data_IF_819347160517
#
_entry.id   IF_819347160517
#
_cell.length_a   1.000
_cell.length_b   1.000
_cell.length_c   1.000
_cell.angle_alpha   90.00
_cell.angle_beta   90.00
_cell.angle_gamma   90.00
#
_symmetry.space_group_name_H-M   'P 1'
#
loop_
_entity.id
_entity.type
_entity.pdbx_description
1 polymer ?
#
# COMPACT_ATOMS: atom_id res chain seq x y z
N UNK A 1 38.43 -25.59 -2.81
CA UNK A 1 36.85 -25.55 -2.00
C UNK A 1 36.97 -23.81 -2.37
N UNK A 2 36.35 -23.31 -3.00
CA UNK A 2 36.09 -21.83 -3.65
C UNK A 2 35.66 -21.06 -2.56
N UNK A 3 35.90 -20.00 -2.20
CA UNK A 3 35.37 -18.83 -1.20
C UNK A 3 34.55 -18.34 -1.99
N UNK A 4 33.34 -18.68 -1.24
CA UNK A 4 31.88 -17.46 -1.67
C UNK A 4 32.21 -16.26 -1.85
N UNK A 5 32.29 -15.33 -2.83
CA UNK A 5 32.15 -13.45 -2.98
C UNK A 5 31.20 -13.34 -2.05
N UNK A 6 31.44 -12.82 -0.84
CA UNK A 6 30.54 -11.49 -0.32
C UNK A 6 30.36 -10.89 -1.18
N UNK A 7 28.72 -10.71 -1.99
CA UNK A 7 28.46 -9.60 -3.02
C UNK A 7 28.46 -8.11 -1.44
N UNK A 8 28.72 -7.27 -2.28
CA UNK A 8 28.68 -6.08 -1.35
C UNK A 8 27.14 -5.42 -1.34
N UNK A 9 26.80 -5.01 -0.08
CA UNK A 9 26.07 -4.74 0.29
C UNK A 9 25.21 -3.30 -0.65
N UNK A 10 24.52 -3.44 -1.43
CA UNK A 10 23.92 -2.17 -1.50
C UNK A 10 23.29 -1.63 -3.14
N UNK A 11 23.47 -2.11 -3.96
CA UNK A 11 23.00 -1.49 -5.29
C UNK A 11 21.52 -2.83 -5.27
N UNK A 12 20.40 -1.90 -4.57
CA UNK A 12 18.90 -2.06 -5.83
C UNK A 12 18.91 -1.93 -6.86
N UNK A 13 18.48 -3.46 -7.52
CA UNK A 13 18.15 -3.52 -8.79
C UNK A 13 17.76 -2.45 -9.75
N UNK A 14 16.67 -1.60 -8.77
CA UNK A 14 15.65 -0.82 -9.61
C UNK A 14 15.36 1.03 -8.77
N UNK A 15 15.90 1.94 -9.40
CA UNK A 15 15.60 3.13 -9.08
C UNK A 15 14.10 3.56 -8.27
N UNK A 16 14.21 4.34 -7.47
CA UNK A 16 13.37 4.72 -6.61
C UNK A 16 12.68 6.29 -7.02
N UNK A 17 11.79 6.47 -7.04
CA UNK A 17 10.84 7.53 -7.64
C UNK A 17 10.64 8.10 -6.02
N UNK A 18 11.08 9.49 -5.72
CA UNK A 18 10.78 10.09 -4.77
C UNK A 18 9.34 10.18 -4.01
N UNK A 19 8.85 10.13 -3.43
CA UNK A 19 7.15 10.11 -2.66
C UNK A 19 6.55 8.92 -3.24
N UNK A 20 7.08 7.62 -4.06
CA UNK A 20 6.40 6.66 -4.16
C UNK A 20 6.96 5.37 -3.81
N UNK A 21 5.97 4.71 -3.49
CA UNK A 21 6.06 3.78 -2.56
C UNK A 21 5.21 2.24 -3.43
N UNK A 22 6.04 1.49 -4.08
CA UNK A 22 5.13 0.58 -5.08
C UNK A 22 5.68 -0.31 -4.49
N UNK A 23 4.73 -1.24 -4.29
CA UNK A 23 4.69 -3.14 -3.95
C UNK A 23 3.33 -3.66 -4.09
N UNK A 24 3.55 -5.31 -2.80
CA UNK A 24 2.56 -6.01 -3.43
C UNK A 24 1.61 -6.14 -2.25
N UNK A 25 0.52 -6.29 -2.62
CA UNK A 25 -0.54 -6.72 -1.37
C UNK A 25 0.38 -8.93 -0.94
N UNK A 26 0.54 -8.12 0.34
CA UNK A 26 1.32 -9.14 0.92
C UNK A 26 2.69 -10.07 0.17
N UNK A 27 2.84 -11.32 0.56
CA UNK A 27 4.19 -11.89 0.10
C UNK A 27 4.18 -13.64 0.30
N UNK A 28 3.62 -14.10 0.90
CA UNK A 28 3.64 -14.89 1.57
C UNK A 28 1.87 -16.50 -0.07
N UNK A 29 2.86 -16.32 -1.09
CA UNK A 29 2.13 -17.28 -1.86
C UNK A 29 2.76 -18.51 -2.66
N UNK A 30 2.22 -19.10 -2.17
CA UNK A 30 2.65 -20.88 -2.74
C UNK A 30 3.37 -20.66 -4.26
N UNK A 31 2.42 -20.33 -4.84
CA UNK A 31 2.54 -20.48 -6.67
C UNK A 31 3.57 -19.13 -7.06
N UNK A 32 4.24 -18.40 -6.07
CA UNK A 32 5.62 -17.69 -6.21
C UNK A 32 7.15 -18.18 -5.88
N UNK A 33 6.85 -19.58 -5.38
CA UNK A 33 8.20 -20.18 -5.33
C UNK A 33 8.36 -20.93 -6.36
N UNK A 34 9.67 -20.98 -6.65
CA UNK A 34 10.24 -21.54 -7.79
C UNK A 34 10.01 -20.01 -9.59
N UNK A 35 9.41 -19.43 -9.13
CA UNK A 35 9.23 -18.44 -9.88
C UNK A 35 9.62 -16.70 -9.59
N UNK A 36 8.60 -15.97 -8.89
CA UNK A 36 9.34 -15.17 -8.42
C UNK A 36 10.09 -15.33 -7.28
N UNK A 37 10.37 -16.34 -5.63
CA UNK A 37 11.31 -16.67 -5.01
C UNK A 37 12.25 -17.49 -5.78
N UNK A 38 13.42 -17.14 -5.85
CA UNK A 38 14.33 -18.44 -6.45
C UNK A 38 14.11 -19.99 -5.67
N UNK A 39 14.13 -20.80 -6.40
CA UNK A 39 13.84 -22.03 -5.74
C UNK A 39 14.94 -22.43 -4.62
N UNK A 40 14.26 -23.12 -3.82
CA UNK A 40 15.34 -23.28 -2.39
C UNK A 40 14.90 -22.47 -1.53
N UNK A 41 14.24 -21.19 -1.90
CA UNK A 41 14.61 -19.76 -1.20
C UNK A 41 13.39 -20.82 0.47
N UNK A 42 14.06 -20.34 1.65
CA UNK A 42 13.19 -20.94 2.89
C UNK A 42 12.47 -19.78 3.12
N UNK A 43 11.52 -19.87 3.28
CA UNK A 43 9.66 -19.12 3.46
C UNK A 43 10.33 -18.00 4.35
N UNK A 44 10.64 -17.80 6.04
CA UNK A 44 11.06 -16.78 6.33
C UNK A 44 12.11 -15.88 6.12
N UNK A 45 12.70 -15.98 4.59
CA UNK A 45 13.41 -14.86 3.89
C UNK A 45 12.60 -14.67 2.79
N UNK A 46 11.36 -15.28 2.60
CA UNK A 46 10.68 -14.27 0.98
C UNK A 46 10.49 -12.95 1.12
N UNK A 47 10.47 -11.98 2.68
CA UNK A 47 10.02 -11.03 2.89
C UNK A 47 11.40 -10.22 2.31
N UNK A 48 12.25 -10.51 3.18
CA UNK A 48 13.62 -10.21 3.12
C UNK A 48 13.77 -9.66 1.50
N UNK A 49 13.66 -11.26 0.68
CA UNK A 49 13.77 -10.82 -0.85
C UNK A 49 12.51 -9.90 -1.31
N UNK A 50 11.60 -9.87 -1.12
CA UNK A 50 10.43 -9.05 -1.23
C UNK A 50 11.18 -7.47 -1.12
N UNK A 51 11.70 -7.22 0.10
CA UNK A 51 12.30 -5.85 0.68
C UNK A 51 13.29 -5.26 -0.37
N UNK A 52 14.25 -6.53 -0.80
CA UNK A 52 15.02 -5.91 -1.55
C UNK A 52 14.58 -5.01 -3.16
N UNK A 53 13.21 -5.67 -3.27
CA UNK A 53 12.19 -4.84 -4.48
C UNK A 53 11.71 -4.19 -4.69
N UNK A 54 10.74 -4.23 -3.58
CA UNK A 54 9.77 -3.43 -3.10
C UNK A 54 10.37 -2.26 -2.26
N UNK A 55 9.09 -0.95 -2.53
CA UNK A 55 9.47 -0.03 -1.06
C UNK A 55 8.35 -0.09 0.27
N UNK A 56 7.57 -0.69 0.08
CA UNK A 56 6.05 -0.90 0.57
C UNK A 56 5.96 -2.44 0.73
N UNK A 57 5.04 -2.54 1.48
CA UNK A 57 4.06 -4.11 1.22
C UNK A 57 2.85 -4.19 2.31
N UNK A 58 1.92 -4.07 1.75
CA UNK A 58 0.38 -4.31 2.47
C UNK A 58 0.14 -5.49 2.84
N UNK A 59 0.57 -5.42 4.60
CA UNK A 59 0.26 -6.35 5.60
C UNK A 59 -1.29 -6.95 5.39
N UNK A 60 -1.41 -8.14 4.73
CA UNK A 60 -2.72 -8.61 4.82
C UNK A 60 -3.06 -9.93 5.47
N UNK A 61 -2.37 -10.05 6.81
CA UNK A 61 -2.33 -11.49 8.33
C UNK A 61 -3.10 -10.47 9.10
N UNK A 62 -3.42 -9.25 8.85
CA UNK A 62 -3.86 -8.49 10.41
C UNK A 62 -5.40 -8.66 9.70
N UNK A 63 -5.70 -8.70 8.44
CA UNK A 63 -6.93 -8.43 8.29
C UNK A 63 -7.99 -9.93 8.65
N UNK A 64 -7.30 -11.02 8.19
CA UNK A 64 -7.54 -11.94 8.69
C UNK A 64 -7.68 -12.52 10.65
N UNK A 65 -6.68 -12.10 11.13
CA UNK A 65 -6.71 -11.96 12.78
C UNK A 65 -5.74 -11.17 12.83
N UNK A 66 -5.42 -10.60 14.43
CA UNK A 66 -4.99 -10.49 14.97
C UNK A 66 -3.28 -10.71 14.81
N UNK A 67 -2.46 -10.24 14.81
CA UNK A 67 -1.05 -10.99 14.79
C UNK A 67 -0.18 -10.62 16.15
N UNK A 68 0.89 -11.61 16.51
CA UNK A 68 1.75 -11.40 16.90
C UNK A 68 2.75 -10.37 17.40
N UNK A 69 2.54 -10.00 18.28
CA UNK A 69 4.20 -8.76 18.95
C UNK A 69 5.18 -9.39 18.08
N UNK A 70 6.02 -10.99 17.93
CA UNK A 70 6.51 -11.33 17.56
C UNK A 70 6.94 -11.18 15.78
N UNK A 71 5.71 -11.23 15.37
CA UNK A 71 5.71 -11.19 14.55
C UNK A 71 5.65 -9.95 13.05
N UNK A 72 4.91 -8.80 14.25
CA UNK A 72 5.49 -7.25 13.73
C UNK A 72 7.39 -7.11 13.85
N UNK A 73 7.79 -7.81 15.05
CA UNK A 73 9.27 -7.23 15.63
C UNK A 73 10.00 -8.25 14.41
N UNK A 74 9.69 -9.10 14.02
CA UNK A 74 10.43 -9.98 13.25
C UNK A 74 9.97 -9.52 11.34
N UNK A 75 9.28 -8.73 11.03
CA UNK A 75 9.22 -8.32 9.76
C UNK A 75 9.82 -6.57 10.44
N UNK A 76 9.56 -6.41 10.80
CA UNK A 76 10.54 -4.97 10.74
C UNK A 76 11.56 -5.08 11.06
N UNK A 77 12.33 -6.55 11.64
CA UNK A 77 14.00 -6.55 11.89
C UNK A 77 14.18 -7.23 10.12
N UNK A 78 13.46 -7.87 9.45
CA UNK A 78 13.37 -8.28 8.11
C UNK A 78 13.40 -7.19 6.52
N UNK A 79 13.27 -6.02 7.30
CA UNK A 79 13.57 -4.79 6.03
C UNK A 79 14.00 -4.08 6.42
N UNK A 80 14.88 -3.50 5.30
CA UNK A 80 15.21 -2.30 5.39
C UNK A 80 14.75 -1.18 5.83
N UNK A 81 15.91 -0.13 6.06
CA UNK A 81 15.61 1.31 6.86
C UNK A 81 14.72 2.12 5.52
N UNK A 82 13.68 2.78 6.21
CA UNK A 82 13.11 3.59 5.29
C UNK A 82 11.99 2.71 4.52
N UNK A 83 11.76 1.35 4.42
CA UNK A 83 10.72 0.59 4.02
C UNK A 83 9.09 0.71 4.87
N UNK A 84 8.15 0.83 4.23
CA UNK A 84 7.01 1.09 5.26
C UNK A 84 6.00 -0.45 4.78
N UNK A 85 5.16 -0.95 5.84
CA UNK A 85 4.16 -1.59 5.90
C UNK A 85 2.50 -1.23 5.83
N UNK A 86 1.85 -0.69 4.91
CA UNK A 86 0.62 -0.39 4.96
C UNK A 86 -0.50 -1.44 5.63
N UNK A 87 -1.27 -1.34 6.55
CA UNK A 87 -1.78 -2.13 7.30
C UNK A 87 -3.21 -2.44 7.02
N UNK A 88 -3.78 -3.18 6.22
CA UNK A 88 -5.22 -3.62 6.39
C UNK A 88 -6.03 -3.99 7.61
N UNK A 89 -6.69 -3.43 7.65
CA UNK A 89 -7.47 -3.23 9.00
C UNK A 89 -8.25 -4.52 8.82
N UNK A 90 -8.88 -5.12 10.37
CA UNK A 90 -9.02 -6.29 10.19
C UNK A 90 -10.51 -6.06 9.47
N UNK A 91 -11.16 -7.73 8.91
CA UNK A 91 -12.21 -8.08 8.89
C UNK A 91 -13.64 -8.18 9.80
N UNK A 92 -13.18 -8.42 10.98
CA UNK A 92 -13.59 -8.12 12.26
C UNK A 92 -14.73 -6.91 12.06
N UNK A 93 -13.62 -5.86 12.05
CA UNK A 93 -14.13 -4.70 12.06
C UNK A 93 -15.19 -3.57 10.58
N UNK A 94 -14.47 -4.56 9.59
CA UNK A 94 -14.72 -3.65 8.49
C UNK A 94 -15.96 -4.31 7.98
N UNK A 95 -16.45 -6.21 7.94
CA UNK A 95 -16.81 -6.58 7.47
C UNK A 95 -18.12 -7.37 8.55
N UNK A 96 -17.48 -7.86 9.61
CA UNK A 96 -18.25 -8.77 10.80
C UNK A 96 -19.12 -7.71 11.24
N UNK A 97 -18.45 -6.64 11.74
CA UNK A 97 -19.08 -5.56 12.95
C UNK A 97 -20.24 -4.04 11.90
N UNK A 98 -19.06 -4.18 10.56
CA UNK A 98 -19.52 -3.56 10.01
C UNK A 98 -19.12 -1.92 10.29
N UNK A 99 -18.61 -1.39 10.64
CA UNK A 99 -18.02 -0.10 11.34
C UNK A 99 -18.64 0.11 12.69
N UNK A 100 -19.39 -0.74 13.01
CA UNK A 100 -20.43 -0.49 14.44
C UNK A 100 -20.13 -1.06 15.94
N UNK A 101 -19.91 -0.03 17.17
CA UNK A 101 -19.27 -0.61 17.91
C UNK A 101 -18.25 -1.21 18.14
N UNK A 102 -16.78 -0.49 17.10
CA UNK A 102 -15.61 -1.32 16.99
C UNK A 102 -14.22 -0.59 18.05
N UNK A 103 -14.46 -0.10 18.53
CA UNK A 103 -13.53 0.82 19.43
C UNK A 103 -13.01 -0.39 20.46
N UNK A 104 -13.25 -1.58 20.70
CA UNK A 104 -12.28 -2.67 21.30
C UNK A 104 -11.60 -2.91 20.30
N UNK A 105 -12.47 -3.46 19.25
CA UNK A 105 -11.60 -4.10 18.03
C UNK A 105 -10.78 -3.29 17.69
N UNK A 106 -10.61 -1.50 17.59
CA UNK A 106 -9.90 -1.02 17.17
C UNK A 106 -8.70 -1.13 17.83
N UNK A 107 -8.91 -0.93 19.38
CA UNK A 107 -8.18 -0.78 20.36
C UNK A 107 -7.02 -2.29 20.12
N UNK A 108 -7.39 -3.25 20.37
CA UNK A 108 -7.43 -4.62 20.30
C UNK A 108 -5.59 -4.92 18.98
N UNK A 109 -6.58 -4.28 17.48
CA UNK A 109 -5.54 -4.04 16.37
C UNK A 109 -4.65 -3.01 16.84
N UNK A 110 -4.49 -2.49 17.12
CA UNK A 110 -3.39 -1.14 17.65
C UNK A 110 -2.69 -2.04 18.87
N UNK A 111 -3.07 -2.34 19.72
CA UNK A 111 -2.69 -3.14 20.99
C UNK A 111 -1.25 -4.22 20.97
N UNK A 112 -1.98 -5.17 19.47
CA UNK A 112 -1.72 -6.52 19.09
C UNK A 112 -0.39 -6.33 18.70
N UNK A 113 0.39 -5.75 18.82
CA UNK A 113 1.78 -5.64 18.53
C UNK A 113 2.39 -4.46 17.12
N UNK A 114 1.54 -3.73 16.19
CA UNK A 114 1.81 -3.76 15.50
C UNK A 114 2.67 -2.06 15.83
N UNK A 115 2.59 -1.59 16.60
CA UNK A 115 3.38 -0.78 17.26
C UNK A 115 5.05 -1.52 17.31
N UNK A 116 5.43 -2.30 17.03
CA UNK A 116 6.57 -2.92 16.99
C UNK A 116 7.54 -2.46 15.31
N UNK A 117 6.41 -1.94 14.62
CA UNK A 117 6.85 -0.97 12.98
C UNK A 117 7.37 -0.28 13.40
N UNK A 118 6.87 0.53 14.12
CA UNK A 118 8.06 1.95 14.87
C UNK A 118 7.97 2.60 13.43
N UNK A 119 8.57 3.31 12.89
CA UNK A 119 8.67 4.43 11.32
C UNK A 119 8.49 3.76 10.28
N UNK A 120 7.98 2.42 10.63
CA UNK A 120 7.85 1.77 9.23
C UNK A 120 6.30 1.50 8.96
N UNK A 121 5.51 2.08 10.05
CA UNK A 121 4.42 1.96 9.89
C UNK A 121 3.88 2.76 8.49
N UNK A 122 3.38 2.39 7.64
CA UNK A 122 2.59 2.80 6.54
C UNK A 122 0.80 3.28 7.14
N UNK A 123 0.56 3.71 5.90
CA UNK A 123 -1.21 3.71 5.65
C UNK A 123 -2.04 2.77 6.31
N UNK A 124 -3.02 2.66 6.70
CA UNK A 124 -4.25 1.83 7.63
C UNK A 124 -4.67 1.46 6.04
N UNK A 125 -5.58 0.67 6.08
CA UNK A 125 -6.31 0.36 4.91
C UNK A 125 -7.63 -0.63 5.03
N UNK A 126 -8.75 0.44 5.09
CA UNK A 126 -9.95 -0.12 5.72
C UNK A 126 -11.10 -0.43 3.94
N UNK A 127 -10.79 -1.62 4.28
CA UNK A 127 -11.58 -2.15 3.11
C UNK A 127 -12.95 -2.53 3.32
N UNK A 128 -13.81 -2.19 2.92
CA UNK A 128 -15.44 -2.21 3.35
C UNK A 128 -15.79 -3.34 1.86
N UNK A 129 -17.19 -4.50 2.76
CA UNK A 129 -17.75 -5.38 1.85
C UNK A 129 -18.48 -4.86 1.05
N UNK A 130 -18.55 -5.62 -0.26
CA UNK A 130 -19.36 -4.61 -1.66
C UNK A 130 -20.66 -4.68 -1.45
N UNK A 131 -20.93 -5.37 0.42
CA UNK A 131 -23.09 -5.85 0.47
C UNK A 131 -23.16 -4.19 1.22
N UNK A 132 -22.01 -3.24 1.47
CA UNK A 132 -21.92 -2.27 2.41
C UNK A 132 -22.63 -0.75 1.83
N UNK A 133 -23.64 -0.06 2.34
CA UNK A 133 -23.93 1.08 1.12
C UNK A 133 -23.09 1.94 1.99
N UNK A 134 -23.18 3.12 1.27
CA UNK A 134 -22.61 4.55 1.79
C UNK A 134 -23.89 5.07 3.01
N UNK A 135 -22.81 5.22 4.54
CA UNK A 135 -23.69 6.10 5.39
C UNK A 135 -22.81 6.77 5.86
N UNK A 136 -23.40 8.13 5.78
CA UNK A 136 -22.10 9.27 6.43
C UNK A 136 -22.38 9.51 8.01
N UNK A 137 -23.10 8.73 8.52
CA UNK A 137 -23.14 8.97 9.88
C UNK A 137 -22.75 7.71 10.81
N UNK A 138 -22.39 6.56 9.74
CA UNK A 138 -21.52 5.09 10.45
C UNK A 138 -20.04 6.02 9.87
N UNK A 139 -19.98 6.07 8.89
CA UNK A 139 -18.58 6.98 8.51
C UNK A 139 -17.93 7.48 9.22
N UNK A 140 -18.54 8.69 9.79
CA UNK A 140 -18.14 9.49 10.38
C UNK A 140 -17.86 9.21 12.30
N UNK A 141 -18.57 8.50 12.63
CA UNK A 141 -18.45 7.65 13.71
C UNK A 141 -16.74 6.94 13.86
N UNK A 142 -16.76 6.25 12.89
CA UNK A 142 -15.72 5.46 12.46
C UNK A 142 -14.56 5.94 12.47
N UNK A 143 -14.91 7.27 11.78
CA UNK A 143 -13.60 8.04 11.36
C UNK A 143 -12.96 8.77 12.91
N UNK A 144 -13.85 9.51 13.28
CA UNK A 144 -13.65 10.17 15.12
C UNK A 144 -12.73 9.16 15.77
N UNK A 145 -12.57 7.66 15.64
CA UNK A 145 -12.15 6.78 16.37
C UNK A 145 -10.77 6.23 16.39
N UNK A 146 -10.54 7.11 15.07
CA UNK A 146 -9.18 6.83 14.00
C UNK A 146 -8.22 7.49 14.64
N UNK A 147 -6.57 7.20 15.27
CA UNK A 147 -5.69 7.84 15.50
C UNK A 147 -5.19 8.65 14.65
N UNK A 148 -4.52 9.84 14.65
CA UNK A 148 -4.08 10.90 13.52
C UNK A 148 -2.05 10.78 14.38
N UNK A 149 -2.11 10.85 15.55
CA UNK A 149 -1.32 10.81 16.10
C UNK A 149 -0.21 9.81 16.96
N UNK A 150 0.93 9.43 17.37
CA UNK A 150 1.11 8.38 18.24
C UNK A 150 0.65 8.74 20.21
N UNK A 151 0.19 10.11 20.19
CA UNK A 151 0.12 10.14 21.14
C UNK A 151 -1.72 9.42 21.60
N UNK A 152 -2.19 9.73 20.00
CA UNK A 152 -3.68 9.22 20.47
C UNK A 152 -3.82 7.92 20.35
N UNK A 153 -2.95 6.91 19.07
CA UNK A 153 -2.71 5.63 18.99
C UNK A 153 -2.34 5.06 20.08
N UNK A 154 -1.58 5.47 21.35
CA UNK A 154 -0.85 4.67 22.70
C UNK A 154 -2.65 5.03 22.88
N UNK A 155 -3.37 6.09 23.18
CA UNK A 155 -4.31 6.44 24.25
C UNK A 155 -5.02 5.44 23.49
N UNK A 156 -5.43 5.28 22.35
CA UNK A 156 -6.81 4.04 21.89
C UNK A 156 -6.37 2.43 22.30
N UNK A 157 -4.97 2.07 22.01
CA UNK A 157 -3.97 0.57 22.27
C UNK A 157 -4.44 0.13 24.00
N UNK A 158 -4.35 1.90 24.71
CA UNK A 158 -5.06 1.28 26.32
C UNK A 158 -5.99 1.26 26.53
N UNK A 159 -7.28 0.82 25.28
CA UNK A 159 -8.37 0.43 25.65
C UNK A 159 -9.13 -1.00 25.12
N UNK A 160 -7.83 -1.54 24.80
CA UNK A 160 -7.87 -3.00 24.48
C UNK A 160 -8.29 -3.69 25.44
N UNK A 161 -8.92 -4.85 25.32
CA UNK A 161 -10.22 -5.86 26.01
C UNK A 161 -9.28 -7.73 26.61
N UNK A 162 -9.43 -8.26 27.26
CA UNK A 162 -8.64 -8.94 27.38
C UNK A 162 -8.09 -10.37 26.51
N UNK A 163 -8.81 -10.12 25.02
CA UNK A 163 -8.34 -11.11 24.07
C UNK A 163 -7.00 -10.54 23.50
N UNK A 164 -6.09 -9.73 24.16
CA UNK A 164 -4.71 -9.66 23.72
C UNK A 164 -4.08 -9.07 25.01
N UNK A 165 -4.28 -9.53 26.32
CA UNK A 165 -3.71 -9.55 27.36
C UNK A 165 -2.28 -10.18 27.38
N UNK A 166 -1.10 -9.84 28.04
CA UNK A 166 -0.49 -10.49 27.65
C UNK A 166 0.39 -10.70 26.28
N UNK A 167 -0.04 -9.74 25.83
CA UNK A 167 0.74 -10.30 24.38
C UNK A 167 0.12 -8.08 23.38
N UNK A 168 0.90 -7.79 24.23
CA UNK A 168 0.42 -6.52 23.63
C UNK A 168 1.90 -5.49 23.72
N UNK A 169 1.91 -4.29 22.47
CA UNK A 169 2.85 -3.35 22.46
C UNK A 169 1.96 -1.98 22.65
N UNK A 170 2.39 -1.38 23.83
CA UNK A 170 1.86 -0.29 23.77
C UNK A 170 2.71 1.12 23.72
N UNK A 171 3.84 1.20 23.55
CA UNK A 171 4.84 2.24 23.53
C UNK A 171 4.68 2.50 21.95
N UNK A 172 4.41 3.52 21.20
CA UNK A 172 4.53 4.05 19.84
C UNK A 172 5.95 4.93 20.22
N UNK A 173 6.50 4.58 18.63
CA UNK A 173 7.27 5.72 18.30
C UNK A 173 7.14 6.92 17.68
N UNK A 174 7.45 8.19 18.04
CA UNK A 174 6.70 9.29 18.19
C UNK A 174 7.12 9.60 16.48
N UNK A 175 7.84 8.97 15.53
CA UNK A 175 8.23 9.06 14.11
C UNK A 175 7.03 8.27 13.46
N UNK A 176 6.62 7.38 13.73
CA UNK A 176 4.93 6.96 13.63
C UNK A 176 3.90 7.81 12.67
N UNK A 177 3.60 7.63 11.77
CA UNK A 177 2.74 8.23 11.24
C UNK A 177 1.49 7.54 11.08
N UNK A 178 0.27 7.99 11.86
CA UNK A 178 -1.02 7.10 11.49
C UNK A 178 -2.14 8.06 10.54
N UNK A 179 -2.23 7.12 9.07
CA UNK A 179 -2.95 7.80 7.64
C UNK A 179 -3.64 6.58 7.38
N UNK A 180 -4.88 6.97 7.21
CA UNK A 180 -5.73 6.13 6.75
C UNK A 180 -6.62 6.00 5.67
N UNK A 181 -6.74 4.85 4.61
CA UNK A 181 -7.04 5.12 3.34
C UNK A 181 -8.40 3.77 3.48
N UNK A 182 -9.78 4.40 2.69
CA UNK A 182 -10.83 3.71 2.90
C UNK A 182 -11.40 3.27 1.17
N UNK A 183 -11.17 1.66 0.85
CA UNK A 183 -11.63 1.24 0.08
C UNK A 183 -13.46 1.03 -0.06
N UNK A 184 -13.78 1.35 -1.17
CA UNK A 184 -15.27 1.58 -1.32
C UNK A 184 -15.61 0.31 -2.57
N UNK A 185 -16.51 -0.52 -2.26
CA UNK A 185 -17.03 -1.56 -3.35
C UNK A 185 -18.20 -1.35 -3.75
N UNK A 186 -19.30 -0.41 -3.43
CA UNK A 186 -20.90 -0.40 -3.47
C UNK A 186 -21.05 0.83 -4.41
N UNK A 187 -22.25 0.89 -5.10
CA UNK A 187 -22.51 2.03 -5.91
C UNK A 187 -22.78 3.27 -5.33
N UNK A 188 -23.60 3.28 -4.37
CA UNK A 188 -24.18 3.97 -3.23
C UNK A 188 -23.08 5.12 -3.09
N UNK A 189 -21.56 4.48 -3.18
CA UNK A 189 -20.35 5.60 -2.37
C UNK A 189 -19.98 6.25 -3.86
N UNK A 190 -21.00 6.44 -4.98
CA UNK A 190 -20.75 7.61 -5.85
C UNK A 190 -21.57 8.53 -5.78
N UNK A 191 -20.77 9.48 -5.06
CA UNK A 191 -21.88 10.51 -4.15
C UNK A 191 -20.68 11.59 -4.25
N UNK A 192 -20.86 13.27 -4.55
CA UNK A 192 -19.93 14.15 -3.89
C UNK A 192 -20.12 14.13 -2.44
N UNK A 193 -20.87 13.75 -1.34
CA UNK A 193 -21.34 13.93 -0.23
C UNK A 193 -20.25 12.89 0.39
N UNK A 194 -19.78 11.65 -0.45
CA UNK A 194 -18.86 10.48 0.04
C UNK A 194 -17.40 11.41 0.13
N UNK A 195 -17.24 11.82 -1.13
CA UNK A 195 -16.03 12.82 -1.18
C UNK A 195 -15.81 13.80 -0.40
N UNK A 196 -16.62 14.70 0.04
CA UNK A 196 -16.59 15.82 0.81
C UNK A 196 -16.53 15.72 2.69
N UNK A 197 -16.87 14.41 3.04
CA UNK A 197 -16.75 13.07 3.95
C UNK A 197 -15.40 13.13 3.96
N UNK A 198 -14.80 12.08 3.10
CA UNK A 198 -12.98 11.80 3.25
C UNK A 198 -12.22 13.24 3.47
N UNK A 199 -12.89 14.35 2.69
CA UNK A 199 -11.81 15.69 2.68
C UNK A 199 -12.13 15.91 4.23
N UNK A 200 -13.13 15.95 5.19
CA UNK A 200 -13.40 16.26 6.06
C UNK A 200 -12.83 15.61 7.33
N UNK A 201 -12.67 14.88 7.49
CA UNK A 201 -11.44 13.82 7.94
C UNK A 201 -10.59 12.82 7.03
N UNK A 202 -10.25 13.96 6.17
CA UNK A 202 -8.85 13.83 5.75
C UNK A 202 -8.26 11.75 5.72
N UNK A 203 -9.63 11.29 5.61
CA UNK A 203 -8.92 9.82 4.69
C UNK A 203 -8.54 9.94 3.27
N UNK A 204 -8.04 9.05 2.79
CA UNK A 204 -7.46 8.85 1.66
C UNK A 204 -8.50 8.09 0.76
N UNK A 205 -9.18 8.29 -0.53
CA UNK A 205 -10.00 7.65 -0.84
C UNK A 205 -8.89 6.46 -1.60
N UNK A 206 -9.14 5.26 -1.40
CA UNK A 206 -8.46 4.13 -2.50
C UNK A 206 -9.46 4.11 -3.71
N UNK A 207 -7.72 4.47 -4.50
CA UNK A 207 -8.09 4.02 -6.12
C UNK A 207 -7.96 2.80 -6.36
N UNK A 208 -9.17 2.15 -6.68
CA UNK A 208 -9.03 0.79 -7.00
C UNK A 208 -9.23 0.52 -8.15
N UNK A 209 -8.67 -0.44 -8.85
CA UNK A 209 -8.90 -0.61 -10.06
C UNK A 209 -9.37 -2.44 -10.14
N UNK A 210 -10.43 -2.54 -10.40
CA UNK A 210 -11.09 -3.80 -10.47
C UNK A 210 -11.39 -4.76 -11.29
N UNK A 211 -10.65 -4.30 -12.99
CA UNK A 211 -10.92 -5.08 -13.79
C UNK A 211 -13.04 -4.13 -14.15
N UNK A 212 -13.10 -3.22 -13.95
CA UNK A 212 -14.68 -2.78 -13.88
C UNK A 212 -15.72 -3.10 -12.84
N UNK A 213 -14.98 -4.30 -11.95
CA UNK A 213 -15.97 -5.09 -11.20
C UNK A 213 -16.81 -3.90 -10.52
N UNK A 214 -16.11 -2.72 -9.62
CA UNK A 214 -16.77 -1.79 -8.85
C UNK A 214 -16.13 -0.43 -9.01
N UNK A 215 -16.81 0.89 -8.03
CA UNK A 215 -16.23 1.87 -8.79
C UNK A 215 -15.11 1.90 -8.32
N UNK A 216 -14.72 2.84 -9.85
CA UNK A 216 -12.87 3.26 -9.75
C UNK A 216 -13.00 5.36 -9.77
N UNK A 217 -12.95 5.33 -8.64
CA UNK A 217 -13.05 6.97 -8.09
C UNK A 217 -11.11 7.03 -8.33
N UNK A 218 -11.44 8.44 -8.22
CA UNK A 218 -9.74 9.02 -8.05
C UNK A 218 -9.73 10.13 -7.62
N UNK A 219 -11.10 10.79 -7.03
CA UNK A 219 -10.59 11.78 -6.55
C UNK A 219 -9.60 12.12 -4.75
N UNK A 220 -8.65 13.44 -5.06
CA UNK A 220 -7.85 13.14 -4.12
C UNK A 220 -8.38 13.86 -2.78
N UNK A 221 -8.39 13.52 -1.52
CA UNK A 221 -9.10 12.93 -0.27
C UNK A 221 -8.04 13.48 0.76
N UNK A 222 -6.61 13.19 1.26
CA UNK A 222 -5.94 13.50 1.80
C UNK A 222 -4.79 13.82 1.04
N UNK A 223 -3.73 13.86 2.10
CA UNK A 223 -1.93 14.44 1.87
C UNK A 223 -1.61 12.88 0.89
N UNK A 224 -1.87 12.52 0.37
CA UNK A 224 -1.62 10.89 0.29
C UNK A 224 -2.44 10.21 -0.88
N UNK A 225 -2.07 9.57 -1.44
CA UNK A 225 -2.98 8.89 -2.21
C UNK A 225 -2.67 7.24 -2.65
N UNK A 226 -3.68 6.20 -2.40
CA UNK A 226 -3.64 4.79 -1.96
C UNK A 226 -4.03 4.20 -3.27
N UNK A 227 -3.58 3.79 -3.86
CA UNK A 227 -4.07 3.13 -5.28
C UNK A 227 -3.84 1.02 -4.73
N UNK A 228 -4.82 0.65 -5.19
CA UNK A 228 -4.78 -0.86 -5.40
C UNK A 228 -5.47 -1.57 -6.60
N UNK A 229 -3.84 -2.11 -7.48
CA UNK A 229 -3.92 -2.47 -8.66
C UNK A 229 -4.60 -4.02 -9.04
N UNK A 230 -6.01 -4.84 -8.66
CA UNK A 230 -6.11 -5.99 -8.83
C UNK A 230 -6.48 -6.82 -10.19
N UNK A 231 -6.11 -6.15 -11.09
CA UNK A 231 -5.90 -6.95 -12.89
C UNK A 231 -6.62 -5.68 -13.59
N UNK A 232 -6.06 -5.72 -14.78
CA UNK A 232 -6.04 -4.81 -16.10
C UNK A 232 -7.87 -5.55 -16.56
N UNK A 233 -7.41 -6.47 -17.06
CA UNK A 233 -8.93 -6.83 -18.04
C UNK A 233 -9.97 -8.28 -17.28
N UNK A 234 -9.33 -8.80 -16.05
CA UNK A 234 -9.93 -9.98 -15.34
C UNK A 234 -9.27 -9.92 -13.76
N UNK A 235 -10.17 -9.26 -12.68
CA UNK A 235 -10.07 -8.96 -10.94
C UNK A 235 -9.04 -10.41 -10.94
N UNK A 236 -7.76 -10.08 -10.37
CA UNK A 236 -7.08 -11.05 -9.68
C UNK A 236 -5.99 -11.85 -10.65
N UNK A 237 -6.24 -11.72 -11.62
CA UNK A 237 -5.45 -13.11 -12.59
C UNK A 237 -5.01 -12.28 -13.80
N UNK A 238 -5.18 -11.28 -14.29
CA UNK A 238 -4.87 -10.67 -15.55
C UNK A 238 -3.56 -9.92 -14.77
N UNK A 239 -2.58 -9.80 -15.64
CA UNK A 239 -1.47 -8.76 -15.63
C UNK A 239 -1.49 -7.45 -16.15
N UNK A 240 -1.15 -6.44 -16.17
CA UNK A 240 -1.16 -5.31 -16.72
C UNK A 240 -0.45 -5.43 -17.71
N UNK A 241 -1.21 -4.42 -19.31
CA UNK A 241 0.21 -4.49 -20.04
C UNK A 241 0.76 -3.65 -20.29
N UNK A 242 1.88 -3.28 -21.11
CA UNK A 242 2.68 -2.09 -20.72
C UNK A 242 1.69 -0.64 -20.98
N UNK A 243 1.33 -0.92 -22.03
CA UNK A 243 0.59 0.68 -21.98
C UNK A 243 -0.56 1.05 -20.95
N UNK A 244 -0.90 -0.18 -20.10
CA UNK A 244 -1.96 0.72 -18.96
C UNK A 244 -0.88 0.92 -18.36
N UNK A 245 0.51 0.36 -17.77
CA UNK A 245 1.36 0.50 -16.57
C UNK A 245 2.23 1.80 -16.68
N UNK A 246 2.45 2.17 -18.22
CA UNK A 246 2.48 3.95 -19.03
C UNK A 246 1.37 4.49 -18.27
N UNK A 247 -0.01 4.46 -18.37
CA UNK A 247 -0.81 5.42 -17.67
C UNK A 247 -0.74 5.37 -16.57
N UNK A 248 -0.56 4.29 -15.67
CA UNK A 248 -0.56 4.46 -14.34
C UNK A 248 0.65 5.45 -13.98
N UNK A 249 1.78 4.93 -14.31
CA UNK A 249 3.25 5.47 -14.13
C UNK A 249 2.99 7.35 -14.37
N UNK A 250 1.89 7.85 -15.29
CA UNK A 250 1.61 9.05 -15.39
C UNK A 250 0.52 9.83 -14.48
N UNK A 251 -0.40 8.84 -14.37
CA UNK A 251 -1.35 9.26 -13.09
C UNK A 251 -0.28 9.22 -11.84
N UNK A 252 0.34 8.81 -11.44
CA UNK A 252 1.30 8.60 -10.12
C UNK A 252 2.01 9.74 -10.30
N UNK A 253 2.61 9.76 -11.31
CA UNK A 253 3.66 11.27 -11.55
C UNK A 253 2.72 12.71 -11.69
N UNK A 254 1.71 12.75 -11.64
CA UNK A 254 0.66 13.53 -11.57
C UNK A 254 0.93 14.06 -10.03
N UNK A 255 0.50 13.14 -9.69
CA UNK A 255 -0.43 13.21 -7.71
C UNK A 255 1.00 13.11 -7.25
N UNK A 256 2.40 12.49 -7.32
CA UNK A 256 3.29 13.25 -6.79
C UNK A 256 3.75 14.39 -6.92
N UNK A 257 3.58 15.32 -8.09
CA UNK A 257 3.61 16.49 -8.05
C UNK A 257 2.66 17.62 -7.27
N UNK A 258 1.20 16.75 -6.60
CA UNK A 258 0.60 17.54 -6.18
C UNK A 258 -0.76 17.68 -6.83
N UNK A 259 -0.36 17.20 -8.38
CA UNK A 259 -1.74 17.74 -9.31
C UNK A 259 -2.69 16.18 -9.41
N UNK A 260 -3.65 16.62 -10.09
CA UNK A 260 -5.00 15.91 -10.60
C UNK A 260 -4.30 15.06 -11.60
N UNK A 261 -4.17 14.07 -12.55
CA UNK A 261 -4.52 13.87 -13.47
C UNK A 261 -5.22 14.25 -14.41
N UNK A 262 -5.34 14.94 -15.42
CA UNK A 262 -6.09 15.31 -16.40
C UNK A 262 -7.32 14.48 -17.31
N UNK A 263 -6.88 12.91 -17.00
CA UNK A 263 -8.24 12.06 -17.15
C UNK A 263 -8.64 11.24 -16.16
N UNK A 264 -8.73 11.81 -14.79
CA UNK A 264 -9.26 11.74 -13.41
C UNK A 264 -10.62 11.43 -13.41
N UNK A 265 -10.88 9.79 -13.01
CA UNK A 265 -12.95 9.69 -12.84
C UNK A 265 -13.01 10.37 -11.80
N UNK A 266 -13.06 11.56 -11.14
CA UNK A 266 -13.77 12.23 -10.30
C UNK A 266 -15.14 12.59 -10.00
N UNK A 267 -15.75 12.41 -8.63
CA UNK A 267 -17.53 12.78 -8.72
C UNK A 267 -16.94 14.24 -7.95
N UNK A 268 -16.09 14.31 -7.13
CA UNK A 268 -16.21 15.74 -6.05
C UNK A 268 -16.37 16.68 -7.14
N UNK A 269 -17.44 18.19 -6.11
CA UNK A 269 -17.86 18.79 -6.85
C UNK A 269 -17.07 20.09 -7.06
N UNK A 270 -15.72 19.85 -6.33
CA UNK A 270 -14.62 21.19 -5.95
C UNK A 270 -13.49 20.16 -6.05
N UNK A 271 -12.31 21.11 -6.48
CA UNK A 271 -10.98 20.34 -7.19
C UNK A 271 -10.57 19.94 -5.79
N UNK A 272 -9.34 18.95 -5.89
CA UNK A 272 -8.67 18.62 -4.27
C UNK A 272 -7.65 20.04 -4.00
N UNK A 273 -7.62 20.00 -2.50
CA UNK A 273 -6.72 21.46 -2.01
C UNK A 273 -5.50 21.42 -2.72
N UNK A 274 -5.19 22.50 -2.80
CA UNK A 274 -3.45 22.56 -3.86
C UNK A 274 -2.37 22.09 -2.78
N UNK A 275 -1.52 20.89 -3.44
CA UNK A 275 -0.83 20.87 -2.24
C UNK A 275 1.08 20.55 -3.17
N UNK A 276 1.99 20.99 -2.88
CA UNK A 276 3.09 20.94 -3.57
C UNK A 276 3.64 19.79 -4.52
N UNK A 277 2.77 18.60 -3.06
CA UNK A 277 3.46 16.96 -3.62
C UNK A 277 2.48 16.08 -2.72
N UNK A 278 2.54 15.32 -3.03
CA UNK A 278 1.91 13.94 -2.50
C UNK A 278 2.46 12.56 -2.66
N UNK A 279 2.50 11.81 -0.95
CA UNK A 279 3.07 10.09 -1.10
C UNK A 279 2.19 9.62 -2.00
N UNK A 280 2.91 8.44 -2.44
CA UNK A 280 1.72 8.02 -3.22
C UNK A 280 2.01 6.35 -2.70
N UNK A 281 1.15 6.02 -2.68
CA UNK A 281 1.02 3.85 -2.19
C UNK A 281 0.55 3.27 -3.32
N UNK A 282 1.00 2.34 -3.71
CA UNK A 282 0.43 0.88 -4.81
C UNK A 282 0.64 -0.11 -4.60
N UNK A 283 -0.48 -0.64 -4.57
CA UNK A 283 -0.44 -2.69 -3.99
C UNK A 283 -0.73 -3.10 -4.94
N UNK A 284 0.02 -4.03 -5.66
CA UNK A 284 -0.83 -5.23 -6.55
C UNK A 284 -0.85 -6.15 -5.85
N UNK A 285 -2.54 -6.82 -6.14
CA UNK A 285 -3.38 -7.33 -5.35
C UNK A 285 -3.30 -8.53 -6.79
N UNK A 286 -2.86 -8.77 -7.89
CA UNK A 286 -3.13 -9.71 -9.07
C UNK A 286 -2.41 -11.09 -8.90
N UNK A 287 -2.49 -11.23 -7.94
CA UNK A 287 -1.18 -12.64 -7.55
C UNK A 287 -1.61 -13.97 -8.03
N UNK A 288 -2.85 -14.29 -8.35
CA UNK A 288 -3.17 -15.76 -8.83
C UNK A 288 -2.22 -16.23 -9.66
N UNK A 289 -1.90 -15.59 -10.69
CA UNK A 289 -0.76 -15.86 -12.01
C UNK A 289 0.76 -15.61 -11.70
N UNK A 290 1.13 -15.01 -10.36
CA UNK A 290 2.27 -14.59 -10.29
C UNK A 290 2.82 -13.53 -11.17
N UNK A 291 1.80 -12.38 -11.15
CA UNK A 291 1.58 -11.01 -12.18
C UNK A 291 2.17 -9.91 -11.14
N UNK A 292 1.45 -9.54 -10.18
CA UNK A 292 1.72 -9.06 -8.91
C UNK A 292 3.06 -8.18 -8.86
N UNK A 293 4.58 -9.25 -8.62
CA UNK A 293 5.55 -8.92 -8.39
C UNK A 293 6.42 -8.39 -9.57
N UNK A 294 5.92 -8.95 -10.58
CA UNK A 294 6.58 -8.54 -12.15
C UNK A 294 5.72 -7.30 -12.36
N UNK A 295 4.20 -6.96 -12.04
CA UNK A 295 3.86 -5.49 -12.32
C UNK A 295 4.61 -4.31 -11.92
N UNK A 296 4.46 -4.54 -10.49
CA UNK A 296 5.31 -3.64 -9.03
C UNK A 296 6.49 -3.47 -9.89
N UNK A 297 7.57 -4.52 -10.36
CA UNK A 297 8.59 -4.05 -10.69
C UNK A 297 8.58 -2.89 -12.15
N UNK A 298 7.77 -3.49 -12.92
CA UNK A 298 7.50 -2.98 -14.12
C UNK A 298 7.34 -0.97 -13.97
N UNK A 299 6.07 -0.99 -13.20
CA UNK A 299 5.64 -0.13 -12.84
C UNK A 299 6.49 0.80 -12.06
N UNK A 300 7.15 0.17 -10.99
CA UNK A 300 8.35 1.14 -10.42
C UNK A 300 9.66 1.59 -11.08
N UNK A 301 9.79 0.80 -12.62
CA UNK A 301 11.36 0.89 -13.20
C UNK A 301 10.08 2.37 -14.47
N UNK A 302 8.92 2.17 -14.87
CA UNK A 302 8.44 3.01 -15.74
C UNK A 302 8.42 4.72 -14.97
N UNK A 303 8.21 4.53 -13.79
CA UNK A 303 7.65 5.49 -12.75
C UNK A 303 9.34 6.55 -12.83
N UNK A 304 10.54 5.57 -12.29
CA UNK A 304 11.83 5.86 -12.28
C UNK A 304 12.23 6.39 -13.19
N UNK A 305 12.19 6.18 -14.83
CA UNK A 305 12.55 6.64 -16.17
C UNK A 305 11.80 8.15 -16.58
N UNK A 306 10.75 8.15 -16.11
CA UNK A 306 9.91 9.66 -16.09
C UNK A 306 10.64 10.50 -15.56
N UNK A 307 11.32 10.04 -14.11
CA UNK A 307 11.59 11.32 -12.90
C UNK A 307 12.95 11.66 -13.23
N UNK A 308 13.84 10.65 -14.15
CA UNK A 308 15.35 11.07 -14.72
C UNK A 308 15.22 12.67 -14.92
N UNK A 309 16.53 13.11 -14.52
CA UNK A 309 16.92 14.73 -15.60
C UNK A 309 17.32 13.76 -17.13
N UNK A 310 16.88 15.19 -17.70
CA UNK A 310 17.06 14.60 -19.02
C UNK A 310 18.23 14.46 -19.57
N UNK A 311 19.37 14.69 -18.49
CA UNK A 311 20.82 14.40 -18.77
C UNK A 311 21.15 13.33 -18.73
N UNK A 312 20.52 12.61 -17.69
CA UNK A 312 20.82 10.94 -17.32
C UNK A 312 19.55 9.87 -18.53
N UNK A 313 18.86 10.44 -18.95
CA UNK A 313 17.99 9.32 -19.88
C UNK A 313 18.77 9.49 -21.11
N UNK A 314 19.89 10.48 -21.84
CA UNK A 314 20.38 9.89 -23.13
C UNK A 314 21.37 9.13 -22.64
N UNK A 315 21.94 9.42 -21.72
CA UNK A 315 23.29 8.46 -20.91
C UNK A 315 22.89 7.05 -21.08
N UNK A 316 21.49 6.61 -20.70
CA UNK A 316 20.87 5.41 -20.41
C UNK A 316 20.70 4.76 -21.76
N UNK A 317 20.04 5.36 -22.42
CA UNK A 317 19.59 4.77 -23.80
C UNK A 317 20.89 4.70 -24.86
N UNK A 318 22.10 5.24 -24.07
CA UNK A 318 23.22 5.21 -25.22
C UNK A 318 23.94 3.78 -24.95
N UNK A 319 23.65 3.69 -23.36
CA UNK A 319 23.78 2.15 -22.52
C UNK A 319 23.37 1.06 -23.18
N UNK A 320 21.90 1.40 -22.96
CA UNK A 320 21.59 0.18 -23.63
C UNK A 320 21.48 -0.39 -24.91
N UNK A 321 21.55 0.44 -25.98
CA UNK A 321 21.92 0.88 -27.85
C UNK A 321 23.56 0.30 -27.42
N UNK A 322 24.67 0.29 -27.12
CA UNK A 322 25.55 -0.23 -26.67
C UNK A 322 25.71 -1.83 -26.34
N UNK A 323 25.08 -1.98 -25.72
CA UNK A 323 24.55 -3.41 -25.15
C UNK A 323 23.71 -4.48 -26.38
N UNK A 324 22.85 -3.79 -26.73
CA UNK A 324 21.90 -4.43 -27.84
C UNK A 324 22.84 -4.36 -29.30
N UNK A 325 24.03 -3.84 -29.60
CA UNK A 325 24.91 -4.06 -30.53
C UNK A 325 25.88 -4.69 -30.23
N UNK A 326 25.70 -5.12 -29.09
CA UNK A 326 27.16 -6.23 -28.28
C UNK A 326 26.71 -8.17 -28.21
N UNK A 327 25.44 -8.15 -28.52
CA UNK A 327 24.78 -8.97 -28.21
C UNK A 327 24.82 -9.64 -29.78
N UNK A 328 24.33 -9.05 -30.92
CA UNK A 328 24.23 -8.97 -32.46
C UNK A 328 25.50 -9.36 -32.82
#
# INVERSE_FOLDING_TARGET
>A
MPRARTRAAGQRPFPRARGARIGISGWRYEPWRGDFYPPGLPQHQELAFAAERFDSIELNGSFYSLQRPESYQRWYASVPPGFLFAIKGSRYITHMLRLRGVESALANLLASGVFALREKIGPFLWQLPPTMAFDANRLTSFFELLPRTAEEAAARARLHDARVDGRTILDVDPRSRFRHALEVRHESFVTPAFVELLRKHEIALVVADTAGKWPLLEDLTADFVYVRLHGDAKLYESGYTSAALDAWAEKIDAWLDGREPRNARTIGTRPAAPRPQRDVFVYFDNDIKVRAPYDAMSLSGKLAKRRLPARRVAAVSAREAAASKRRG
#
